data_IF_982669531307
#
_entry.id   IF_982669531307
#
_cell.length_a   1.000
_cell.length_b   1.000
_cell.length_c   1.000
_cell.angle_alpha   90.00
_cell.angle_beta   90.00
_cell.angle_gamma   90.00
#
_symmetry.space_group_name_H-M   'P 1'
#
loop_
_entity.id
_entity.type
_entity.pdbx_description
1 polymer ?
#
# COMPACT_ATOMS: atom_id res chain seq x y z
N UNK A 1 0.49 -3.83 -21.06
CA UNK A 1 1.48 -2.90 -21.23
C UNK A 1 2.31 -3.27 -20.60
N UNK A 2 4.15 -2.99 -21.63
CA UNK A 2 4.80 -3.88 -20.92
C UNK A 2 5.82 -2.91 -20.58
N UNK A 3 6.11 -3.09 -18.89
CA UNK A 3 6.91 -2.08 -18.38
C UNK A 3 8.75 -2.07 -18.62
N UNK A 4 9.34 -1.08 -18.48
CA UNK A 4 11.31 -0.71 -19.08
C UNK A 4 11.54 -1.63 -17.82
N UNK A 5 12.56 -1.71 -18.00
CA UNK A 5 13.89 -2.70 -17.44
C UNK A 5 13.92 -1.74 -16.07
N UNK A 6 13.64 -0.52 -16.08
CA UNK A 6 14.13 1.03 -14.99
C UNK A 6 12.93 0.82 -14.26
N UNK A 7 11.80 0.63 -14.74
CA UNK A 7 10.84 0.58 -14.16
C UNK A 7 10.52 -0.05 -13.05
N UNK A 8 10.37 -1.27 -13.40
CA UNK A 8 10.79 -2.36 -12.73
C UNK A 8 11.57 -2.78 -11.75
N UNK A 9 13.07 -2.08 -12.27
CA UNK A 9 13.93 -1.73 -11.25
C UNK A 9 13.25 -1.00 -9.19
N UNK A 10 13.17 -0.24 -10.21
CA UNK A 10 12.40 1.07 -9.41
C UNK A 10 11.59 0.81 -8.28
N UNK A 11 10.32 -0.38 -9.00
CA UNK A 11 9.27 -0.11 -8.31
C UNK A 11 9.72 -1.46 -7.02
N UNK A 12 10.78 -2.21 -7.23
CA UNK A 12 11.41 -3.40 -6.29
C UNK A 12 12.29 -2.36 -5.01
N UNK A 13 12.83 -1.55 -5.65
CA UNK A 13 13.21 -0.72 -4.80
C UNK A 13 12.04 -0.03 -3.65
N UNK A 14 11.11 0.91 -4.29
CA UNK A 14 10.69 1.88 -3.83
C UNK A 14 9.43 0.75 -3.20
N UNK A 15 9.14 -0.55 -3.04
CA UNK A 15 7.60 -0.88 -2.47
C UNK A 15 8.01 -0.88 -1.17
N UNK A 16 8.94 -1.52 -0.80
CA UNK A 16 9.55 -1.70 0.81
C UNK A 16 9.38 -0.69 1.62
N UNK A 17 9.76 0.71 1.10
CA UNK A 17 9.50 2.00 1.33
C UNK A 17 8.16 2.35 1.41
N UNK A 18 7.52 2.11 0.79
CA UNK A 18 6.19 2.63 0.80
C UNK A 18 4.96 1.75 1.75
N UNK A 19 5.47 0.81 1.79
CA UNK A 19 5.02 -0.24 2.62
C UNK A 19 5.17 0.27 4.08
N UNK A 20 6.35 0.36 4.44
CA UNK A 20 7.43 0.64 5.67
C UNK A 20 6.33 1.87 6.68
N UNK A 21 6.11 3.09 5.50
CA UNK A 21 5.17 4.39 5.41
C UNK A 21 3.79 4.15 5.77
N UNK A 22 3.16 2.78 5.44
CA UNK A 22 1.59 2.37 5.53
C UNK A 22 1.55 2.29 6.99
N UNK A 23 2.90 0.51 6.95
CA UNK A 23 2.86 0.07 8.37
C UNK A 23 2.59 1.16 9.77
N UNK A 24 3.45 2.40 9.78
CA UNK A 24 3.81 3.28 10.13
C UNK A 24 2.55 3.84 10.78
N UNK A 25 0.98 4.19 9.84
CA UNK A 25 0.26 4.38 10.33
C UNK A 25 -0.59 3.95 10.87
N UNK A 26 -0.44 1.77 10.41
CA UNK A 26 -1.42 1.09 11.31
C UNK A 26 -0.60 0.72 13.10
N UNK A 27 0.46 0.86 12.80
CA UNK A 27 1.29 1.08 14.01
C UNK A 27 0.24 2.48 15.51
N UNK A 28 0.57 3.40 14.59
CA UNK A 28 0.36 4.48 15.52
C UNK A 28 -1.82 4.54 15.65
N UNK A 29 -2.24 3.62 14.83
CA UNK A 29 -3.52 3.69 14.88
C UNK A 29 -3.62 2.14 16.14
N UNK A 30 -3.11 1.67 15.80
CA UNK A 30 -2.93 0.23 17.32
C UNK A 30 -2.81 1.13 18.75
N UNK A 31 -1.70 1.82 18.54
CA UNK A 31 -1.44 2.41 20.13
C UNK A 31 -2.53 3.31 20.55
N UNK A 32 -2.82 4.12 19.57
CA UNK A 32 -4.29 4.96 19.50
C UNK A 32 -4.91 3.87 20.49
N UNK A 33 -5.45 2.81 19.70
CA UNK A 33 -6.56 2.19 20.13
C UNK A 33 -6.26 0.99 21.02
N UNK A 34 -4.91 0.85 21.97
CA UNK A 34 -4.68 0.62 22.75
C UNK A 34 -4.90 1.47 24.01
N UNK A 35 -4.75 2.15 23.77
CA UNK A 35 -4.78 3.42 25.30
C UNK A 35 -5.70 4.10 25.33
N UNK A 36 -7.09 3.23 24.94
CA UNK A 36 -8.45 3.95 25.62
C UNK A 36 -8.62 2.96 26.76
N UNK A 37 -8.62 3.84 27.64
CA UNK A 37 -8.94 3.36 29.17
C UNK A 37 -10.62 2.73 29.00
N UNK A 38 -11.13 3.17 28.38
CA UNK A 38 -12.63 2.75 28.65
C UNK A 38 -13.20 1.41 28.44
N UNK A 39 -12.18 0.31 27.79
CA UNK A 39 -12.02 -0.89 27.07
C UNK A 39 -11.47 -1.62 28.23
N UNK A 40 -11.77 -3.21 28.77
CA UNK A 40 -11.29 -4.32 29.47
C UNK A 40 -9.95 -4.45 28.42
N UNK A 41 -8.64 -5.06 29.14
CA UNK A 41 -7.53 -5.39 28.19
C UNK A 41 -7.95 -6.55 27.54
N UNK A 42 -8.77 -7.72 28.11
CA UNK A 42 -9.00 -8.37 26.94
C UNK A 42 -9.55 -8.25 26.08
N UNK A 43 -10.58 -7.47 25.89
CA UNK A 43 -11.24 -6.55 24.30
C UNK A 43 -10.28 -6.54 23.61
N UNK A 44 -9.26 -5.55 24.23
CA UNK A 44 -8.31 -4.78 23.09
C UNK A 44 -7.14 -5.80 22.59
N UNK A 45 -7.02 -6.86 23.38
CA UNK A 45 -6.57 -7.93 23.04
C UNK A 45 -6.81 -8.81 21.77
N UNK A 46 -8.07 -9.36 21.87
CA UNK A 46 -8.86 -10.15 20.95
C UNK A 46 -9.14 -8.83 19.56
N UNK A 47 -9.46 -7.91 19.90
CA UNK A 47 -9.76 -6.58 18.59
C UNK A 47 -8.29 -6.41 18.09
N UNK A 48 -7.46 -6.00 18.57
CA UNK A 48 -6.10 -6.12 17.67
C UNK A 48 -5.95 -7.12 17.16
N UNK A 49 -5.84 -8.39 17.34
CA UNK A 49 -5.33 -9.86 16.72
C UNK A 49 -6.19 -9.78 15.49
N UNK A 50 -7.71 -9.63 15.62
CA UNK A 50 -8.77 -9.42 14.56
C UNK A 50 -7.91 -8.34 13.64
N UNK A 51 -7.76 -7.04 13.86
CA UNK A 51 -7.59 -5.91 12.88
C UNK A 51 -6.06 -6.39 12.40
N UNK A 52 -5.12 -7.06 13.05
CA UNK A 52 -3.73 -7.66 12.31
C UNK A 52 -3.62 -8.44 11.19
N UNK A 53 -4.94 -9.40 11.59
CA UNK A 53 -5.46 -10.77 10.91
C UNK A 53 -6.12 -9.79 9.40
N UNK A 54 -6.88 -8.34 9.68
CA UNK A 54 -7.16 -8.22 8.22
C UNK A 54 -6.02 -7.34 7.81
N UNK A 55 -5.63 -6.67 8.73
CA UNK A 55 -4.48 -5.78 7.91
C UNK A 55 -3.42 -6.12 7.02
N UNK A 56 -3.21 -7.80 7.57
CA UNK A 56 -1.84 -8.27 7.32
C UNK A 56 -2.18 -8.55 5.76
N UNK A 57 -3.09 -8.94 5.24
CA UNK A 57 -3.96 -9.17 3.79
C UNK A 57 -4.14 -7.97 3.08
N UNK A 58 -3.55 -6.44 3.52
CA UNK A 58 -3.73 -4.86 2.45
C UNK A 58 -2.32 -4.89 1.60
N UNK A 59 -2.04 -4.58 0.88
CA UNK A 59 -0.99 -4.45 0.02
C UNK A 59 0.14 -3.87 0.56
N UNK A 60 -0.54 -2.44 1.62
CA UNK A 60 0.49 -1.72 2.35
C UNK A 60 1.59 -2.70 3.56
N UNK A 61 0.86 -4.17 3.69
CA UNK A 61 1.46 -4.99 4.33
C UNK A 61 2.20 -6.17 3.76
N UNK A 62 1.94 -6.42 2.75
CA UNK A 62 1.94 -7.44 2.02
C UNK A 62 1.38 -7.83 0.19
N UNK A 63 2.57 -7.68 -0.73
CA UNK A 63 1.92 -7.66 -2.12
C UNK A 63 3.64 -8.70 -2.66
N UNK A 64 2.87 -9.65 -3.83
CA UNK A 64 3.84 -10.52 -4.41
C UNK A 64 4.04 -9.21 -5.67
N UNK A 65 5.50 -9.43 -6.05
CA UNK A 65 6.04 -8.43 -7.15
C UNK A 65 6.21 -9.46 -8.08
N UNK A 66 5.44 -8.82 -8.96
CA UNK A 66 5.28 -9.75 -10.60
C UNK A 66 5.54 -8.39 -11.84
N UNK A 67 6.83 -8.80 -12.83
CA UNK A 67 6.66 -7.53 -13.57
C UNK A 67 5.72 -7.25 -14.52
N UNK A 68 4.72 -8.06 -14.50
CA UNK A 68 3.57 -8.02 -15.90
C UNK A 68 2.47 -7.29 -14.79
N UNK A 69 2.73 -7.31 -13.30
CA UNK A 69 1.72 -6.71 -12.80
C UNK A 69 1.66 -5.43 -12.70
N UNK A 70 2.89 -5.20 -12.57
CA UNK A 70 3.34 -3.81 -11.58
C UNK A 70 2.12 -2.62 -12.04
N UNK A 71 1.70 -2.71 -13.39
CA UNK A 71 0.70 -1.19 -13.76
C UNK A 71 -0.72 -1.40 -12.51
N UNK A 72 -1.21 -2.84 -12.43
CA UNK A 72 -1.87 -2.82 -11.47
C UNK A 72 -2.13 -2.96 -9.95
N UNK A 73 -0.64 -3.38 -10.23
CA UNK A 73 0.27 -3.16 -8.45
C UNK A 73 -0.28 -1.47 -8.08
N UNK A 74 0.46 -0.93 -8.73
CA UNK A 74 1.20 0.47 -8.78
C UNK A 74 -1.02 1.14 -8.49
N UNK A 75 -1.73 0.64 -9.34
CA UNK A 75 -2.97 0.87 -9.13
C UNK A 75 -3.38 0.59 -8.11
N UNK A 76 -3.87 -0.20 -7.56
CA UNK A 76 -4.10 -0.72 -6.58
C UNK A 76 -3.32 0.04 -5.24
N UNK A 77 -2.59 -0.14 -5.22
CA UNK A 77 -1.55 0.84 -3.98
C UNK A 77 -2.31 2.05 -3.99
N UNK A 78 -2.39 2.82 -5.10
CA UNK A 78 -3.36 4.23 -5.01
C UNK A 78 -4.32 4.11 -4.35
N UNK A 79 -5.51 3.07 -5.03
CA UNK A 79 -6.56 2.96 -4.67
C UNK A 79 -7.00 2.76 -3.11
N UNK A 80 -5.68 1.72 -2.69
CA UNK A 80 -5.91 1.68 -1.20
C UNK A 80 -5.28 2.10 -0.51
N UNK A 81 -4.86 3.55 -0.85
CA UNK A 81 -4.19 4.87 -0.52
C UNK A 81 -2.96 4.24 1.00
N UNK A 82 -2.00 3.64 -0.10
CA UNK A 82 -0.72 3.44 0.18
C UNK A 82 0.20 4.01 -0.27
N UNK A 83 -0.03 4.88 -0.89
CA UNK A 83 0.58 5.71 -2.23
C UNK A 83 -0.17 6.35 -2.64
N UNK A 84 0.56 7.45 -3.49
CA UNK A 84 -0.34 8.92 -4.49
C UNK A 84 0.03 8.90 -4.94
N UNK A 85 -0.66 9.17 -6.75
CA UNK A 85 0.02 9.59 -7.93
C UNK A 85 1.34 10.32 -8.16
N UNK A 86 1.58 11.38 -7.27
CA UNK A 86 2.97 11.83 -7.10
C UNK A 86 4.01 10.94 -6.60
N UNK A 87 4.04 10.34 -5.94
CA UNK A 87 4.89 8.69 -5.54
C UNK A 87 5.50 8.65 -6.70
N UNK A 88 4.56 8.57 -7.86
CA UNK A 88 5.05 7.83 -9.16
C UNK A 88 6.08 8.80 -10.08
N UNK A 89 6.02 10.03 -9.17
CA UNK A 89 7.55 11.25 -10.06
C UNK A 89 8.76 10.24 -10.72
N UNK A 90 9.41 9.72 -10.18
CA UNK A 90 10.58 8.82 -10.89
C UNK A 90 10.80 7.63 -11.63
N UNK A 91 9.51 7.46 -11.97
CA UNK A 91 8.71 6.57 -12.75
C UNK A 91 8.97 7.10 -14.15
N UNK A 92 8.88 6.45 -15.33
CA UNK A 92 8.92 6.98 -16.70
C UNK A 92 7.42 7.51 -17.11
N UNK A 93 7.55 8.24 -17.83
CA UNK A 93 6.26 9.01 -18.64
C UNK A 93 5.02 7.93 -19.19
N UNK A 94 5.91 7.01 -19.68
CA UNK A 94 4.66 6.02 -20.54
C UNK A 94 4.14 5.79 -19.32
N UNK A 95 4.65 4.99 -18.20
CA UNK A 95 3.87 4.08 -16.90
C UNK A 95 3.05 5.22 -16.40
N UNK A 96 3.60 6.34 -16.22
CA UNK A 96 2.86 7.32 -15.25
C UNK A 96 1.41 7.75 -16.07
N UNK A 97 1.18 7.73 -17.34
CA UNK A 97 0.25 7.80 -18.04
C UNK A 97 -0.40 7.02 -18.67
N UNK A 98 -0.13 5.55 -18.23
CA UNK A 98 -0.81 4.34 -18.33
C UNK A 98 -1.34 4.12 -17.10
N UNK A 99 -1.02 4.59 -15.99
CA UNK A 99 -1.74 4.65 -14.58
C UNK A 99 -2.63 5.59 -14.44
N UNK A 100 -2.59 6.92 -14.87
CA UNK A 100 -2.94 7.62 -15.16
C UNK A 100 -4.55 7.76 -15.73
N UNK A 101 -4.54 6.91 -17.39
CA UNK A 101 -5.53 6.62 -17.96
C UNK A 101 -6.37 5.30 -17.40
N UNK A 102 -5.91 4.61 -16.94
CA UNK A 102 -6.94 3.50 -16.03
C UNK A 102 -7.45 4.29 -14.50
N UNK A 103 -6.78 5.17 -13.80
CA UNK A 103 -7.44 5.72 -12.92
C UNK A 103 -8.13 6.69 -13.18
N UNK A 104 -8.35 7.36 -14.40
CA UNK A 104 -9.89 8.23 -14.64
C UNK A 104 -10.64 7.23 -15.49
N UNK A 105 -10.58 5.97 -16.18
CA UNK A 105 -11.37 5.46 -16.83
C UNK A 105 -12.81 4.26 -15.58
N UNK A 106 -11.81 4.17 -13.95
CA UNK A 106 -12.64 3.36 -12.85
C UNK A 106 -13.07 4.20 -12.32
N UNK A 107 -13.73 5.69 -12.51
CA UNK A 107 -14.48 6.46 -10.96
C UNK A 107 -15.93 5.69 -11.21
#
# INVERSE_FOLDING_TARGET
MDISKKDWKLFRERLSGWQENYMEGLVKEYVNFLNDDKKPASEKFWELEKRIKEDKRHPGVIMEMSKSEVIWDIIRLIRLKVIVYDDLSAFSEELRQEVKRILEMNR
#
